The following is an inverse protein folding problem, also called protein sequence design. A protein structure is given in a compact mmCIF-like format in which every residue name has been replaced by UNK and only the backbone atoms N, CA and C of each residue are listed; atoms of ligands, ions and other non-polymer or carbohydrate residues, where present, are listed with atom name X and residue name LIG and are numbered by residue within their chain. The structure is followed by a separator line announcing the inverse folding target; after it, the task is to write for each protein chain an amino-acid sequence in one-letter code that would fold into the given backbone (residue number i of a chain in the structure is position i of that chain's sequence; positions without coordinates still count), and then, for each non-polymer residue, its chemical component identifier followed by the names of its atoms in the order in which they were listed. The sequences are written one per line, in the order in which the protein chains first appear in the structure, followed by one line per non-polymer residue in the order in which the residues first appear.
data_IF_713215906721
#
_entry.id   IF_713215906721
#
_cell.length_a   1.000
_cell.length_b   1.000
_cell.length_c   1.000
_cell.angle_alpha   90.00
_cell.angle_beta   90.00
_cell.angle_gamma   90.00
#
_symmetry.space_group_name_H-M   'P 1'
#
loop_
_entity.id
_entity.type
_entity.pdbx_description
1 polymer ?
#
# COMPACT_ATOMS: atom_id res chain seq x y z
N UNK A 1 -0.61 -27.38 -34.43
CA UNK A 1 0.44 -27.90 -33.22
C UNK A 1 0.17 -27.17 -32.16
N UNK A 2 -0.06 -27.63 -31.04
CA UNK A 2 -0.60 -26.50 -29.99
C UNK A 2 1.05 -26.01 -29.33
N UNK A 3 1.07 -24.77 -29.77
CA UNK A 3 2.24 -23.97 -28.95
C UNK A 3 2.60 -24.36 -27.68
N UNK A 4 3.82 -25.33 -27.23
CA UNK A 4 4.34 -25.83 -25.88
C UNK A 4 4.46 -24.47 -25.14
N UNK A 5 3.59 -24.68 -23.85
CA UNK A 5 3.48 -23.37 -23.04
C UNK A 5 5.00 -23.54 -22.38
N UNK A 6 5.49 -22.03 -22.64
CA UNK A 6 6.84 -21.39 -21.97
C UNK A 6 6.37 -20.04 -20.69
N UNK A 7 7.05 -21.05 -19.69
CA UNK A 7 6.56 -20.65 -18.19
C UNK A 7 7.60 -18.84 -18.38
N UNK A 8 8.76 -19.18 -18.97
CA UNK A 8 9.57 -17.67 -18.97
C UNK A 8 9.02 -17.03 -19.37
N UNK A 9 8.29 -16.89 -20.91
CA UNK A 9 7.68 -15.76 -22.03
C UNK A 9 6.84 -15.44 -21.26
N UNK A 10 5.35 -16.03 -20.36
CA UNK A 10 4.79 -15.92 -19.83
C UNK A 10 4.88 -15.08 -18.88
N UNK A 11 5.84 -15.02 -18.26
CA UNK A 11 6.43 -14.19 -16.64
C UNK A 11 6.91 -13.13 -17.60
N UNK A 12 7.25 -12.70 -18.24
CA UNK A 12 8.04 -11.79 -19.24
C UNK A 12 7.31 -11.16 -20.09
N UNK A 13 5.94 -11.68 -20.26
CA UNK A 13 4.96 -10.92 -20.78
C UNK A 13 4.00 -10.30 -20.26
N UNK A 14 3.96 -10.74 -18.77
CA UNK A 14 2.98 -10.52 -17.62
C UNK A 14 3.42 -8.77 -17.22
N UNK A 15 5.35 -8.98 -16.74
CA UNK A 15 5.90 -7.60 -16.45
C UNK A 15 5.57 -6.94 -17.66
N UNK A 16 6.05 -7.32 -19.02
CA UNK A 16 5.72 -5.88 -19.55
C UNK A 16 4.51 -5.43 -19.76
N UNK A 17 3.45 -5.56 -19.47
CA UNK A 17 1.72 -5.47 -18.97
C UNK A 17 1.17 -4.82 -18.37
N UNK A 18 2.24 -5.41 -16.83
CA UNK A 18 1.51 -4.18 -15.78
C UNK A 18 2.77 -2.94 -15.79
N UNK A 19 4.05 -3.06 -16.57
CA UNK A 19 4.83 -1.79 -16.25
C UNK A 19 4.48 -0.74 -17.29
N UNK A 20 3.64 -0.73 -17.95
CA UNK A 20 2.58 -0.25 -19.32
C UNK A 20 1.63 0.39 -18.82
N UNK A 21 0.66 -0.55 -17.89
CA UNK A 21 -0.11 -0.30 -17.58
C UNK A 21 0.24 0.39 -16.20
N UNK A 22 0.79 0.49 -15.45
CA UNK A 22 1.79 1.82 -14.44
C UNK A 22 1.93 3.21 -14.85
N UNK A 23 2.15 3.14 -16.08
CA UNK A 23 2.98 4.31 -16.83
C UNK A 23 1.68 4.44 -17.42
N UNK A 24 0.94 3.88 -17.61
CA UNK A 24 -0.25 4.52 -18.27
C UNK A 24 -1.31 5.01 -17.25
N UNK A 25 -1.04 4.60 -15.81
CA UNK A 25 -1.73 5.18 -14.56
C UNK A 25 -1.16 6.04 -14.07
N UNK A 26 -0.26 6.61 -14.12
CA UNK A 26 1.00 7.31 -13.84
C UNK A 26 -0.09 8.50 -12.81
N UNK A 27 -0.82 8.95 -13.21
CA UNK A 27 -1.64 10.32 -13.17
C UNK A 27 -2.83 9.94 -11.67
N UNK A 28 -2.75 8.63 -11.48
CA UNK A 28 -3.78 8.45 -10.71
C UNK A 28 -3.05 7.64 -9.11
N UNK A 29 -1.96 7.08 -9.54
CA UNK A 29 -0.88 6.72 -8.56
C UNK A 29 -0.38 8.06 -8.02
N UNK A 30 -0.06 9.06 -8.97
CA UNK A 30 0.50 10.38 -8.10
C UNK A 30 -0.58 11.25 -7.52
N UNK A 31 -1.44 10.96 -7.69
CA UNK A 31 -2.93 11.80 -6.73
C UNK A 31 -3.14 11.19 -5.72
N UNK A 32 -3.11 9.87 -5.50
CA UNK A 32 -2.68 9.53 -4.20
C UNK A 32 -1.65 9.25 -3.68
N UNK A 33 0.09 9.70 -3.92
CA UNK A 33 1.18 10.01 -3.54
C UNK A 33 0.65 11.55 -3.12
N UNK A 34 -0.13 12.22 -4.06
CA UNK A 34 -0.12 13.67 -3.46
C UNK A 34 -1.14 14.01 -2.16
N UNK A 35 -2.09 12.94 -1.54
CA UNK A 35 -3.22 12.99 -1.02
C UNK A 35 -2.22 12.12 0.15
N UNK A 36 -1.67 11.78 0.22
CA UNK A 36 -1.45 11.21 1.87
C UNK A 36 0.08 11.59 2.11
N UNK A 37 0.65 12.37 1.10
CA UNK A 37 2.14 13.28 1.78
C UNK A 37 0.97 14.76 2.55
N UNK A 38 0.24 15.06 1.61
CA UNK A 38 -0.94 16.52 2.06
C UNK A 38 -1.54 16.02 3.34
N UNK A 39 -1.83 14.89 3.94
CA UNK A 39 -2.49 14.44 4.75
C UNK A 39 -1.32 13.75 5.72
N UNK A 40 -0.02 13.58 5.51
CA UNK A 40 1.05 13.73 6.33
C UNK A 40 1.74 14.50 6.93
N UNK A 41 1.77 16.10 6.39
CA UNK A 41 2.32 16.74 6.43
C UNK A 41 0.73 17.32 7.42
N UNK A 42 -0.47 17.28 7.63
CA UNK A 42 -1.65 17.30 8.17
C UNK A 42 -1.65 16.92 9.63
N UNK A 43 -1.41 15.69 9.21
CA UNK A 43 -0.72 14.73 10.79
C UNK A 43 -0.02 14.86 11.70
N UNK A 44 1.33 15.51 11.00
CA UNK A 44 2.53 16.17 11.32
C UNK A 44 2.42 17.47 12.04
N UNK A 45 1.86 18.44 11.35
CA UNK A 45 1.73 19.85 12.15
C UNK A 45 0.19 20.45 12.64
N UNK A 46 -0.65 19.73 12.42
CA UNK A 46 -1.77 20.30 13.19
C UNK A 46 -2.24 19.66 14.38
N UNK A 47 -2.60 19.76 15.31
CA UNK A 47 -3.41 19.25 16.62
C UNK A 47 -4.46 18.46 16.56
N UNK A 48 -4.62 17.30 17.03
CA UNK A 48 -4.88 16.64 17.13
C UNK A 48 -5.77 16.26 18.05
N UNK A 49 -7.35 16.17 17.94
CA UNK A 49 -7.98 15.51 19.22
C UNK A 49 -7.73 14.70 20.00
N UNK A 50 -7.64 14.69 21.36
CA UNK A 50 -7.29 13.31 21.74
C UNK A 50 -7.93 12.17 21.94
N UNK A 51 -9.47 12.28 21.20
CA UNK A 51 -10.26 11.04 21.07
C UNK A 51 -9.52 10.32 19.66
N UNK A 52 -8.91 11.11 18.69
CA UNK A 52 -8.17 10.24 17.74
C UNK A 52 -7.08 9.49 18.18
N UNK A 53 -6.29 11.07 18.56
CA UNK A 53 -4.91 10.22 19.00
C UNK A 53 -5.12 9.23 20.24
N UNK A 54 -6.06 8.91 21.07
CA UNK A 54 -5.92 7.76 21.97
C UNK A 54 -6.52 6.50 20.95
N UNK A 55 -7.48 6.86 19.71
CA UNK A 55 -7.95 5.83 18.92
C UNK A 55 -6.30 5.28 18.29
N UNK A 56 -5.95 5.69 17.57
CA UNK A 56 -3.89 5.65 16.70
C UNK A 56 -3.36 5.06 17.11
N UNK A 57 -3.30 5.12 19.16
CA UNK A 57 -2.45 4.95 19.77
C UNK A 57 -2.62 3.30 20.25
N UNK A 58 -4.08 3.51 20.76
CA UNK A 58 -4.62 1.79 21.01
C UNK A 58 -4.78 0.90 19.62
N UNK A 59 -4.76 1.64 18.53
CA UNK A 59 -4.63 0.73 17.30
C UNK A 59 -3.13 0.16 17.25
N UNK A 60 -2.29 1.21 17.29
CA UNK A 60 -0.56 0.42 17.40
C UNK A 60 -0.60 -0.42 18.38
N UNK A 61 -1.08 -0.36 20.02
CA UNK A 61 -0.88 -1.21 21.03
C UNK A 61 -1.46 -2.67 20.68
N UNK A 62 -2.30 -2.43 20.16
CA UNK A 62 -3.31 -3.83 19.38
C UNK A 62 -2.10 -4.43 18.46
N UNK A 63 -1.62 -3.38 17.64
CA UNK A 63 -0.98 -4.35 16.77
C UNK A 63 0.73 -5.41 17.44
N UNK A 64 1.00 -4.60 17.99
CA UNK A 64 2.49 -4.69 18.94
C UNK A 64 2.01 -5.89 19.96
N UNK A 65 0.77 -6.15 20.37
CA UNK A 65 0.24 -7.31 21.30
C UNK A 65 -0.02 -8.51 20.59
N UNK A 66 -0.60 -8.76 19.54
CA UNK A 66 -0.73 -9.12 17.99
C UNK A 66 0.80 -9.93 17.63
N UNK A 67 1.88 -9.16 17.55
CA UNK A 67 3.17 -9.70 17.42
C UNK A 67 4.11 -9.73 18.02
N UNK A 68 3.58 -9.65 19.21
CA UNK A 68 4.60 -9.94 20.85
C UNK A 68 4.56 -11.52 20.97
N UNK A 69 6.05 -11.63 20.68
CA UNK A 69 6.32 -13.70 20.89
C UNK A 69 6.20 -14.04 19.75
N UNK A 70 5.55 -13.74 18.00
CA UNK A 70 5.89 -14.50 17.46
C UNK A 70 7.23 -14.40 16.60
N UNK A 71 7.51 -15.85 16.13
CA UNK A 71 8.82 -16.08 15.46
C UNK A 71 9.02 -15.21 14.46
N UNK A 72 10.02 -14.81 13.41
CA UNK A 72 10.65 -14.17 12.82
C UNK A 72 9.84 -14.46 11.47
N UNK A 73 9.55 -15.81 10.73
CA UNK A 73 8.79 -16.75 9.77
C UNK A 73 7.43 -15.64 10.04
N UNK A 74 6.44 -16.02 11.55
CA UNK A 74 5.29 -15.87 11.65
C UNK A 74 5.40 -14.46 11.37
N UNK A 75 5.98 -13.19 12.19
CA UNK A 75 6.35 -11.65 12.03
C UNK A 75 6.58 -11.15 10.51
N UNK A 76 7.11 -11.94 9.75
CA UNK A 76 6.96 -11.55 8.33
C UNK A 76 5.31 -11.93 7.34
N UNK A 77 5.02 -13.09 7.96
CA UNK A 77 4.43 -13.47 7.39
C UNK A 77 2.66 -12.30 7.54
N UNK A 78 2.85 -12.04 9.06
CA UNK A 78 1.60 -11.21 9.38
C UNK A 78 1.76 -9.66 8.70
N UNK A 79 2.93 -9.44 8.73
CA UNK A 79 3.66 -8.31 8.23
C UNK A 79 2.65 -8.06 6.58
N UNK A 80 3.51 -9.42 5.80
CA UNK A 80 2.91 -9.45 4.49
C UNK A 80 1.38 -9.89 4.58
N UNK A 81 0.74 -10.57 5.37
CA UNK A 81 -0.57 -10.43 5.13
C UNK A 81 -1.10 -9.23 5.29
N UNK A 82 -1.27 -8.19 6.51
CA UNK A 82 -1.75 -7.41 6.80
C UNK A 82 -1.78 -6.31 5.12
N UNK A 83 -0.74 -6.57 5.12
CA UNK A 83 -0.34 -5.08 3.85
C UNK A 83 -1.27 -5.49 2.61
N UNK A 84 -0.74 -6.62 2.18
CA UNK A 84 -1.49 -7.56 0.83
C UNK A 84 -3.36 -7.52 1.29
N UNK A 85 -3.37 -7.46 1.97
CA UNK A 85 -5.17 -7.56 2.09
C UNK A 85 -5.39 -6.04 2.15
N UNK A 86 -4.58 -4.92 3.11
CA UNK A 86 -4.78 -3.53 2.74
C UNK A 86 -5.03 -3.17 1.25
N UNK A 87 -3.61 -3.63 0.50
CA UNK A 87 -3.39 -3.42 -0.58
C UNK A 87 -4.58 -3.76 -2.24
N UNK A 88 -5.22 -4.74 -1.84
CA UNK A 88 -5.68 -5.94 -2.18
C UNK A 88 -7.13 -5.07 -2.32
N UNK A 89 -7.33 -4.45 -1.09
CA UNK A 89 -8.82 -4.54 -0.97
C UNK A 89 -8.48 -2.94 -1.55
N UNK A 90 -7.73 -1.93 -1.12
CA UNK A 90 -7.66 -0.37 -2.15
C UNK A 90 -7.96 -0.55 -3.65
N UNK A 91 -7.86 -1.93 -3.78
CA UNK A 91 -7.64 -1.45 -5.62
C UNK A 91 -9.19 -2.61 -5.78
N UNK A 92 -9.52 -3.11 -4.98
CA UNK A 92 -10.70 -4.16 -5.48
C UNK A 92 -12.09 -3.21 -5.35
N UNK A 93 -12.14 -2.31 -3.42
CA UNK A 93 -12.72 -1.34 -3.56
C UNK A 93 -13.12 -0.22 -4.13
N UNK A 94 -11.88 -0.08 -4.74
CA UNK A 94 -11.60 0.73 -5.47
C UNK A 94 -12.58 1.48 -6.84
N UNK A 95 -13.23 0.16 -7.33
CA UNK A 95 -14.91 -0.22 -8.48
C UNK A 95 -15.66 0.59 -7.57
N UNK A 96 -16.05 0.76 -6.25
CA UNK A 96 -17.22 1.60 -5.91
C UNK A 96 -16.37 3.05 -5.58
N UNK A 97 -16.77 3.85 -7.13
CA UNK A 97 -16.28 5.53 -6.97
C UNK A 97 -14.64 5.77 -6.85
N UNK A 98 -14.08 5.05 -6.46
CA UNK A 98 -12.55 4.92 -6.25
C UNK A 98 -12.59 5.55 -4.58
N UNK A 99 -13.60 5.46 -3.67
CA UNK A 99 -13.78 6.36 -2.30
C UNK A 99 -12.65 5.77 -1.70
N UNK A 100 -13.01 4.09 -1.87
CA UNK A 100 -12.37 3.48 -0.61
C UNK A 100 -10.58 3.91 -0.58
N UNK A 101 -10.05 3.63 -1.54
CA UNK A 101 -8.43 4.40 -1.73
C UNK A 101 -8.24 5.67 -1.75
N UNK A 102 -9.00 6.55 -1.92
CA UNK A 102 -8.77 7.66 -1.27
C UNK A 102 -8.79 7.77 0.07
N UNK A 103 -10.01 7.56 0.61
CA UNK A 103 -9.90 7.58 2.32
C UNK A 103 -8.99 6.41 2.64
N UNK A 104 -8.43 5.86 2.47
CA UNK A 104 -7.23 4.74 2.72
C UNK A 104 -5.77 6.19 2.88
N UNK A 105 -5.43 6.21 1.48
CA UNK A 105 -4.48 7.46 1.09
C UNK A 105 -4.52 8.16 2.50
N UNK A 106 -5.51 9.13 2.82
CA UNK A 106 -5.83 9.94 3.70
C UNK A 106 -5.28 9.44 5.33
N UNK A 107 -6.19 8.37 5.63
CA UNK A 107 -6.03 7.98 6.78
C UNK A 107 -4.20 7.04 6.85
N UNK A 108 -3.58 6.16 6.17
CA UNK A 108 -2.62 6.16 5.93
C UNK A 108 -1.96 7.59 6.30
N UNK A 109 -1.65 8.00 5.57
CA UNK A 109 -0.63 9.68 5.63
C UNK A 109 -0.99 10.44 6.57
N UNK A 110 -2.34 10.34 7.20
CA UNK A 110 -2.67 10.69 8.34
C UNK A 110 -2.07 10.06 9.58
N UNK A 111 -1.70 8.74 9.54
CA UNK A 111 -1.47 8.64 10.64
C UNK A 111 -0.07 7.96 10.36
N UNK A 112 1.00 8.66 9.77
CA UNK A 112 2.42 8.20 8.93
C UNK A 112 2.72 9.94 9.76
N UNK A 113 1.98 10.99 9.21
CA UNK A 113 2.25 12.05 10.07
C UNK A 113 2.19 12.18 11.79
N UNK A 114 1.33 11.73 12.20
CA UNK A 114 0.89 11.61 13.58
C UNK A 114 2.25 11.02 14.77
N UNK A 115 2.64 9.55 13.83
CA UNK A 115 3.52 8.71 14.18
C UNK A 115 4.75 9.55 14.27
N UNK A 116 5.21 10.28 12.89
CA UNK A 116 6.29 10.73 13.22
C UNK A 116 6.27 11.99 13.43
N UNK A 117 5.31 12.95 13.94
CA UNK A 117 5.57 13.74 15.10
C UNK A 117 5.54 13.45 16.51
N UNK A 118 5.00 12.58 16.62
CA UNK A 118 5.22 11.54 18.37
C UNK A 118 6.42 11.20 18.37
N UNK A 119 6.99 10.61 17.33
CA UNK A 119 8.42 10.11 17.41
C UNK A 119 9.63 11.60 17.57
N UNK A 120 9.66 12.06 16.87
CA UNK A 120 10.29 13.05 17.11
C UNK A 120 10.41 14.10 18.02
N UNK A 121 9.10 13.95 18.67
CA UNK A 121 8.92 15.12 20.14
C UNK A 121 9.70 14.28 21.10
N UNK A 122 9.36 12.38 21.19
CA UNK A 122 9.93 11.89 22.22
C UNK A 122 11.68 11.67 22.05
N UNK A 123 11.74 11.22 21.24
CA UNK A 123 13.35 10.31 20.44
C UNK A 123 14.38 11.96 19.15
N UNK A 124 13.63 12.67 18.96
CA UNK A 124 14.56 13.61 18.30
C UNK A 124 14.15 13.54 16.97
N UNK A 125 14.25 13.95 15.83
CA UNK A 125 14.35 14.29 14.14
C UNK A 125 14.54 12.77 13.64
N UNK A 126 15.83 12.57 14.55
CA UNK A 126 16.82 11.64 13.92
C UNK A 126 15.53 10.18 13.96
N UNK A 127 15.00 9.92 14.80
CA UNK A 127 14.05 8.63 15.29
C UNK A 127 13.26 8.04 13.79
N UNK A 128 12.97 9.08 13.11
CA UNK A 128 12.25 9.21 11.30
C UNK A 128 13.06 7.54 10.50
N UNK A 129 14.17 8.01 10.60
CA UNK A 129 15.29 6.85 9.94
C UNK A 129 14.23 5.37 10.60
N UNK A 130 13.81 5.22 11.46
CA UNK A 130 13.17 3.91 11.78
C UNK A 130 11.67 3.68 10.64
N UNK A 131 11.51 4.85 10.02
CA UNK A 131 10.38 4.63 9.26
C UNK A 131 10.98 4.05 7.86
N UNK A 132 11.81 4.24 7.36
CA UNK A 132 12.51 4.64 5.95
C UNK A 132 12.73 3.24 6.13
N UNK A 133 13.16 1.75 6.05
CA UNK A 133 13.55 0.63 5.50
C UNK A 133 12.19 -0.46 5.05
N UNK A 134 11.25 -0.24 5.45
CA UNK A 134 9.71 -0.67 5.16
C UNK A 134 9.08 0.35 4.01
N UNK A 135 9.40 1.16 4.36
CA UNK A 135 8.62 2.35 3.74
C UNK A 135 9.23 2.12 1.97
N UNK A 136 9.96 2.34 1.77
CA UNK A 136 11.10 2.46 0.56
C UNK A 136 10.21 1.15 -0.71
N UNK A 137 9.68 0.31 -0.03
CA UNK A 137 9.01 -0.91 -0.66
C UNK A 137 7.56 -0.76 -0.56
N UNK A 138 6.83 -0.85 1.14
CA UNK A 138 5.59 -0.83 0.80
C UNK A 138 4.68 0.25 0.49
N UNK A 139 5.16 1.59 0.43
CA UNK A 139 4.67 3.27 -0.19
C UNK A 139 4.61 2.83 -1.60
N UNK A 140 5.39 2.27 -2.08
CA UNK A 140 5.48 2.32 -3.82
C UNK A 140 3.95 1.22 -3.94
N UNK A 141 4.45 -0.21 -3.03
CA UNK A 141 3.15 -1.28 -3.55
C UNK A 141 1.68 -0.53 -3.02
N UNK A 142 1.61 0.21 -2.22
CA UNK A 142 0.39 0.97 -1.58
C UNK A 142 -0.24 1.90 -2.73
N UNK A 143 0.42 2.94 -3.00
CA UNK A 143 0.52 3.78 -4.06
C UNK A 143 -0.27 3.25 -5.76
N UNK A 144 1.34 2.62 -6.01
CA UNK A 144 0.43 1.86 -7.13
C UNK A 144 -0.96 1.22 -7.13
N UNK A 145 -1.24 0.72 -5.84
CA UNK A 145 -2.62 -0.46 -5.84
C UNK A 145 -3.60 0.44 -5.63
N UNK A 146 -3.30 1.48 -5.18
CA UNK A 146 -5.00 2.76 -4.74
C UNK A 146 -4.91 3.75 -6.05
N UNK A 147 -3.44 3.57 -6.67
CA UNK A 147 -3.52 4.70 -7.68
C UNK A 147 -4.50 3.49 -8.74
N UNK A 148 -4.41 2.01 -8.74
CA UNK A 148 -5.13 1.78 -9.76
C UNK A 148 -6.27 1.46 -9.32
N UNK A 149 -6.61 1.24 -8.14
CA UNK A 149 -8.20 1.13 -7.49
C UNK A 149 -9.20 2.79 -8.04
N UNK A 150 -8.33 3.54 -7.80
CA UNK A 150 -8.73 5.29 -8.26
C UNK A 150 -8.97 5.12 -9.60
N UNK A 151 -8.23 4.45 -10.83
CA UNK A 151 -8.31 4.32 -12.41
C UNK A 151 -9.66 3.16 -12.74
N UNK A 152 -9.38 1.92 -11.86
CA UNK A 152 -10.83 1.70 -12.13
C UNK A 152 -12.19 1.87 -11.89
N UNK A 153 -12.23 2.73 -11.03
CA UNK A 153 -13.93 3.43 -10.61
C UNK A 153 -13.71 4.38 -12.04
N UNK A 154 -13.40 4.87 -12.69
CA UNK A 154 -13.45 5.17 -14.13
C UNK A 154 -13.93 4.93 -14.71
N UNK A 155 -14.18 3.36 -15.15
CA UNK A 155 -14.81 2.39 -15.39
C UNK A 155 -16.39 3.31 -16.21
N UNK A 156 -16.76 3.68 -15.35
CA UNK A 156 -18.54 4.27 -15.21
C UNK A 156 -18.34 5.41 -16.08
N UNK A 157 -17.34 6.13 -16.23
CA UNK A 157 -17.26 7.29 -17.39
C UNK A 157 -17.16 6.93 -18.71
N UNK A 158 -17.15 5.66 -19.03
CA UNK A 158 -16.85 5.46 -20.36
C UNK A 158 -18.42 4.71 -21.00
N UNK A 159 -18.92 4.82 -22.46
CA UNK A 159 -19.49 4.41 -23.07
C UNK A 159 -19.60 2.52 -23.06
N UNK A 160 -18.14 1.94 -22.78
CA UNK A 160 -18.45 1.02 -22.70
C UNK A 160 -18.11 0.16 -21.28
N UNK A 161 -18.57 -0.12 -20.54
CA UNK A 161 -18.25 0.32 -18.70
C UNK A 161 -17.80 -1.39 -18.54
N UNK A 162 -18.47 -2.06 -19.13
CA UNK A 162 -18.40 -3.46 -18.73
C UNK A 162 -17.01 -4.15 -18.95
N UNK A 163 -16.91 -4.04 -20.73
CA UNK A 163 -15.74 -4.22 -21.12
C UNK A 163 -14.19 -3.18 -20.76
N UNK A 164 -14.89 -2.02 -20.29
CA UNK A 164 -13.85 -1.47 -19.56
C UNK A 164 -13.52 -1.72 -18.18
N UNK A 165 -14.36 -2.16 -17.43
CA UNK A 165 -13.99 -2.98 -16.21
C UNK A 165 -13.43 -3.96 -16.19
N UNK A 166 -14.09 -4.80 -17.10
CA UNK A 166 -13.35 -6.41 -17.12
C UNK A 166 -11.56 -6.03 -17.47
N UNK A 167 -10.72 -5.24 -18.56
CA UNK A 167 -9.66 -4.74 -19.05
C UNK A 167 -9.37 -4.17 -18.13
N UNK A 168 -9.59 -2.93 -17.14
CA UNK A 168 -8.70 -2.60 -16.06
C UNK A 168 -8.58 -3.50 -15.02
N UNK A 169 -9.26 -4.40 -14.49
CA UNK A 169 -9.42 -5.27 -13.26
C UNK A 169 -8.23 -6.67 -13.73
N UNK A 170 -8.22 -7.09 -14.92
CA UNK A 170 -7.42 -7.77 -15.47
C UNK A 170 -5.68 -7.33 -15.64
N UNK A 171 -5.96 -6.07 -16.03
CA UNK A 171 -4.60 -5.56 -16.12
C UNK A 171 -3.71 -4.93 -14.63
N UNK A 172 -4.93 -4.76 -13.48
CA UNK A 172 -4.77 -4.47 -12.12
C UNK A 172 -4.01 -5.32 -11.37
N UNK A 173 -4.61 -6.77 -11.73
CA UNK A 173 -4.68 -7.98 -11.07
C UNK A 173 -3.36 -8.23 -11.69
N UNK A 174 -2.90 -8.70 -12.61
CA UNK A 174 -1.77 -8.37 -13.56
C UNK A 174 -0.54 -7.96 -12.68
N UNK A 175 -0.57 -5.81 -12.37
CA UNK A 175 0.32 -5.56 -11.80
C UNK A 175 0.25 -6.04 -10.21
N UNK A 176 -0.72 -5.84 -9.34
CA UNK A 176 -1.29 -6.76 -8.57
C UNK A 176 0.16 -7.65 -8.22
N UNK A 177 -0.21 -9.09 -8.37
CA UNK A 177 0.35 -10.47 -8.74
C UNK A 177 2.08 -10.08 -9.19
N UNK A 178 2.11 -9.28 -9.83
CA UNK A 178 3.39 -9.05 -10.95
C UNK A 178 4.51 -8.41 -9.87
N UNK A 179 3.86 -7.50 -9.64
CA UNK A 179 4.34 -6.22 -8.93
C UNK A 179 4.50 -5.66 -7.79
N UNK A 180 3.20 -5.72 -7.36
CA UNK A 180 2.90 -5.34 -5.76
C UNK A 180 3.10 -6.21 -4.71
N UNK A 181 2.75 -7.66 -5.31
CA UNK A 181 2.87 -8.68 -3.89
C UNK A 181 4.54 -8.87 -4.15
N UNK A 182 5.38 -9.04 -4.64
CA UNK A 182 6.86 -8.89 -4.90
C UNK A 182 7.51 -7.52 -3.71
N UNK A 183 7.19 -6.42 -4.18
CA UNK A 183 7.28 -5.48 -3.15
C UNK A 183 6.48 -5.51 -1.58
N UNK A 184 5.67 -6.33 -1.50
CA UNK A 184 5.38 -6.50 -0.28
C UNK A 184 5.99 -7.53 0.43
N UNK A 185 6.54 -8.45 -0.36
CA UNK A 185 7.08 -9.58 0.52
C UNK A 185 8.39 -8.80 0.84
N UNK A 186 9.32 -8.02 0.32
CA UNK A 186 10.44 -7.41 0.36
C UNK A 186 10.22 -6.61 1.61
N UNK A 187 9.00 -5.55 1.85
CA UNK A 187 8.68 -4.46 2.42
C UNK A 187 8.92 -5.22 3.98
N UNK A 188 8.15 -6.95 3.87
CA UNK A 188 7.67 -7.68 4.68
C UNK A 188 8.84 -8.13 5.50
N UNK A 189 9.84 -8.79 4.66
CA UNK A 189 11.20 -9.37 5.14
C UNK A 189 11.83 -8.37 6.14
N UNK A 190 11.87 -6.81 5.19
CA UNK A 190 12.83 -6.00 6.10
C UNK A 190 12.10 -5.53 7.51
N UNK A 191 11.23 -5.35 7.24
CA UNK A 191 10.21 -4.96 8.31
C UNK A 191 10.09 -5.79 9.67
N UNK A 192 9.92 -7.25 9.01
CA UNK A 192 9.48 -8.17 10.11
C UNK A 192 11.00 -8.59 11.02
N UNK A 193 11.77 -8.54 9.85
CA UNK A 193 13.59 -8.70 10.40
C UNK A 193 13.96 -7.57 11.45
N UNK A 194 13.39 -6.39 11.22
CA UNK A 194 13.94 -4.81 12.18
C UNK A 194 13.35 -4.83 13.60
N UNK A 195 11.50 -5.95 13.49
CA UNK A 195 10.84 -5.93 14.75
C UNK A 195 11.49 -6.89 15.49
N UNK A 196 12.04 -7.72 15.11
CA UNK A 196 12.25 -9.11 15.97
C UNK A 196 13.70 -9.14 15.92
N UNK A 197 14.78 -7.77 15.65
CA UNK A 197 15.59 -7.66 16.42
C UNK A 197 15.34 -6.39 17.28
N UNK A 198 14.51 -5.91 17.66
CA UNK A 198 14.37 -4.36 18.62
C UNK A 198 14.83 -3.36 17.48
N UNK A 199 14.89 -3.41 16.45
CA UNK A 199 15.70 -1.54 16.07
C UNK A 199 14.49 -0.92 15.78
#
# INVERSE_FOLDING_TARGET
MKKKFNLRNFIDEQYKISFSYIKGSKNFIYSTIGIFFVFSLVGFFLPIPESIATQIINYFKELVSKTAGLSLPEMILFLFNNNSISGFMGLFFGAVFGIFPVLSSIANGFVLGFVSNTSVHQDGIFSLWRLFPHGIFELPAIFISFGLGIKLSTFILVKDKWKTFQKFFINSLSVYIFVILPLLVIAAIIEGTLIYLGA
#
